data_IF_325652310528
#
_entry.id   IF_325652310528
#
_cell.length_a   1.000
_cell.length_b   1.000
_cell.length_c   1.000
_cell.angle_alpha   90.00
_cell.angle_beta   90.00
_cell.angle_gamma   90.00
#
_symmetry.space_group_name_H-M   'P 1'
#
loop_
_entity.id
_entity.type
_entity.pdbx_description
1 polymer ?
#
# COMPACT_ATOMS: atom_id res chain seq x y z
N UNK A 1 45.80 -9.75 -3.39
CA UNK A 1 44.56 -9.34 -2.82
C UNK A 1 43.90 -8.99 -4.30
N UNK A 2 42.70 -10.49 -4.12
CA UNK A 2 42.18 -10.24 -6.01
C UNK A 2 40.96 -9.85 -5.05
N UNK A 3 40.33 -8.67 -6.11
CA UNK A 3 39.42 -7.85 -6.10
C UNK A 3 38.23 -8.80 -6.15
N UNK A 4 37.15 -9.10 -5.66
CA UNK A 4 35.88 -9.93 -5.84
C UNK A 4 35.01 -8.86 -6.83
N UNK A 5 35.08 -9.98 -8.31
CA UNK A 5 34.13 -9.16 -9.10
C UNK A 5 32.79 -9.16 -8.61
N UNK A 6 31.97 -8.33 -8.71
CA UNK A 6 30.35 -8.78 -8.29
C UNK A 6 29.71 -8.67 -9.76
N UNK A 7 29.46 -9.91 -9.58
CA UNK A 7 28.58 -10.64 -10.33
C UNK A 7 27.40 -9.78 -10.67
N UNK A 8 27.16 -9.15 -12.16
CA UNK A 8 26.42 -8.33 -11.97
C UNK A 8 24.95 -9.56 -12.79
N UNK A 9 23.55 -9.10 -11.77
CA UNK A 9 22.79 -10.29 -12.17
C UNK A 9 21.96 -9.88 -13.37
N UNK A 10 22.34 -11.42 -14.36
CA UNK A 10 21.56 -10.92 -15.33
C UNK A 10 20.25 -10.51 -15.32
N UNK A 11 20.23 -9.44 -17.18
CA UNK A 11 18.71 -8.48 -16.69
C UNK A 11 17.50 -9.87 -16.83
N UNK A 12 17.30 -10.79 -17.37
CA UNK A 12 16.64 -11.25 -17.33
C UNK A 12 15.98 -11.82 -15.80
N UNK A 13 17.04 -12.18 -15.31
CA UNK A 13 16.57 -12.73 -13.42
C UNK A 13 16.17 -11.62 -12.94
N UNK A 14 16.55 -10.12 -13.07
CA UNK A 14 16.53 -9.12 -12.26
C UNK A 14 14.60 -8.70 -12.99
N UNK A 15 14.25 -9.01 -14.34
CA UNK A 15 12.98 -9.00 -14.71
C UNK A 15 11.54 -10.13 -14.06
N UNK A 16 12.22 -11.24 -13.79
CA UNK A 16 11.96 -12.49 -13.21
C UNK A 16 11.53 -12.10 -11.68
N UNK A 17 12.65 -11.32 -10.86
CA UNK A 17 12.37 -11.24 -9.47
C UNK A 17 10.92 -10.20 -9.58
N UNK A 18 11.27 -9.03 -10.18
CA UNK A 18 10.60 -7.53 -10.04
C UNK A 18 8.90 -8.46 -10.75
N UNK A 19 8.67 -9.57 -11.02
CA UNK A 19 7.55 -9.94 -11.71
C UNK A 19 7.31 -10.81 -10.56
N UNK A 20 7.65 -11.21 -9.92
CA UNK A 20 7.21 -12.10 -8.52
C UNK A 20 6.94 -11.06 -7.26
N UNK A 21 7.55 -10.43 -7.15
CA UNK A 21 7.39 -8.91 -6.34
C UNK A 21 6.40 -8.48 -6.84
N UNK A 22 5.63 -7.56 -7.50
CA UNK A 22 4.74 -6.84 -8.38
C UNK A 22 3.62 -8.26 -8.20
N UNK A 23 3.51 -9.73 -8.31
CA UNK A 23 2.55 -10.68 -8.25
C UNK A 23 2.25 -10.63 -6.84
N UNK A 24 2.99 -10.80 -5.86
CA UNK A 24 2.69 -11.19 -4.23
C UNK A 24 2.51 -9.63 -3.35
N UNK A 25 2.79 -8.46 -4.47
CA UNK A 25 2.32 -6.94 -3.76
C UNK A 25 0.25 -7.32 -4.38
N UNK A 26 0.61 -7.28 -5.39
CA UNK A 26 -0.82 -7.67 -5.34
C UNK A 26 -1.74 -8.43 -5.06
N UNK A 27 -1.22 -9.99 -4.61
CA UNK A 27 -1.90 -10.96 -3.91
C UNK A 27 -2.15 -10.59 -2.23
N UNK A 28 -0.77 -9.67 -1.42
CA UNK A 28 -1.35 -9.07 -0.36
C UNK A 28 -2.46 -7.75 -0.36
N UNK A 29 -2.44 -7.17 -1.16
CA UNK A 29 -3.60 -6.30 -1.68
C UNK A 29 -5.25 -6.85 -1.32
N UNK A 30 -5.39 -7.72 -2.25
CA UNK A 30 -6.26 -8.50 -2.38
C UNK A 30 -6.64 -9.28 -1.10
N UNK A 31 -5.83 -9.86 -0.88
CA UNK A 31 -6.15 -10.77 0.92
C UNK A 31 -6.77 -9.36 1.77
N UNK A 32 -6.06 -8.13 1.44
CA UNK A 32 -6.42 -7.11 2.84
C UNK A 32 -8.13 -6.97 2.23
N UNK A 33 -8.04 -6.56 1.05
CA UNK A 33 -9.88 -6.38 0.64
C UNK A 33 -11.15 -7.22 1.04
N UNK A 34 -10.10 -9.29 0.98
CA UNK A 34 -11.26 -10.07 1.19
C UNK A 34 -10.80 -10.26 2.87
N UNK A 35 -9.77 -9.41 3.33
CA UNK A 35 -10.20 -9.91 4.94
C UNK A 35 -11.53 -8.50 5.55
N UNK A 36 -11.35 -7.58 5.01
CA UNK A 36 -12.09 -6.67 5.11
C UNK A 36 -13.48 -7.39 4.80
N UNK A 37 -13.44 -7.41 3.90
CA UNK A 37 -15.35 -8.48 3.62
C UNK A 37 -15.39 -9.25 4.18
N UNK A 38 -14.82 -10.23 4.59
CA UNK A 38 -15.17 -11.12 5.69
C UNK A 38 -15.56 -10.72 7.47
N UNK A 39 -14.85 -9.92 7.37
CA UNK A 39 -15.07 -9.12 8.72
C UNK A 39 -15.71 -7.76 9.10
N UNK A 40 -16.17 -7.53 7.96
CA UNK A 40 -17.43 -6.16 8.20
C UNK A 40 -18.24 -6.22 8.56
N UNK A 41 -19.22 -5.47 9.34
CA UNK A 41 -20.59 -5.72 10.26
C UNK A 41 -21.44 -4.94 8.69
N UNK A 42 -20.85 -4.19 8.52
CA UNK A 42 -21.50 -3.09 7.44
C UNK A 42 -22.06 -4.28 6.28
N UNK A 43 -23.03 -4.57 5.75
CA UNK A 43 -24.18 -4.98 4.76
C UNK A 43 -23.52 -4.64 3.66
N UNK A 44 -23.50 -3.01 3.19
CA UNK A 44 -23.04 -2.09 2.02
C UNK A 44 -21.29 -3.14 1.60
N UNK A 45 -20.70 -2.92 2.87
CA UNK A 45 -19.12 -3.52 2.39
C UNK A 45 -18.97 -5.15 2.48
N UNK A 46 -19.79 -5.59 3.02
CA UNK A 46 -19.93 -7.07 2.94
C UNK A 46 -20.82 -7.87 1.26
N UNK A 47 -21.56 -6.95 1.13
CA UNK A 47 -22.38 -7.65 0.28
C UNK A 47 -22.38 -7.02 -0.86
N UNK A 48 -22.35 -5.18 -1.33
CA UNK A 48 -21.85 -4.76 -2.64
C UNK A 48 -20.54 -4.91 -2.50
N UNK A 49 -19.60 -4.59 -1.69
CA UNK A 49 -18.08 -5.17 -2.06
C UNK A 49 -17.38 -3.48 -1.72
N UNK A 50 -18.66 -2.37 -0.91
CA UNK A 50 -18.05 -0.98 -0.82
C UNK A 50 -16.67 -0.73 -0.06
N UNK A 51 -15.52 -1.45 -0.56
CA UNK A 51 -14.48 -0.70 0.14
C UNK A 51 -13.44 -0.71 -1.42
N UNK A 52 -12.24 -0.26 -1.08
CA UNK A 52 -10.89 -0.19 -1.71
C UNK A 52 -10.01 -0.23 -0.71
N UNK A 53 -8.59 -1.10 -1.09
CA UNK A 53 -7.49 -1.56 -0.67
C UNK A 53 -6.26 -1.15 -1.67
N UNK A 54 -5.46 -1.06 -1.07
CA UNK A 54 -3.98 0.01 -1.82
C UNK A 54 -3.01 0.07 -1.15
N UNK A 55 -0.95 -0.29 -1.47
CA UNK A 55 -0.60 -0.48 -1.01
C UNK A 55 0.43 1.03 -1.61
N UNK A 56 1.18 2.20 -0.79
CA UNK A 56 1.39 2.98 -1.54
C UNK A 56 2.93 2.68 -0.60
N UNK A 57 3.93 3.87 -1.97
CA UNK A 57 5.12 4.17 -1.61
C UNK A 57 5.50 5.25 0.04
N UNK A 58 6.26 5.74 -0.40
CA UNK A 58 6.56 6.55 1.16
C UNK A 58 6.44 7.94 0.60
N UNK A 59 6.16 8.55 -0.62
CA UNK A 59 5.81 9.39 -1.41
C UNK A 59 4.76 9.71 -1.96
N UNK A 60 3.33 8.54 -1.41
CA UNK A 60 2.03 9.02 -1.78
C UNK A 60 1.32 7.99 -2.98
N UNK A 61 2.91 7.52 -3.62
CA UNK A 61 2.53 6.84 -5.11
C UNK A 61 1.83 5.72 -5.01
N UNK A 62 0.57 5.15 -5.22
CA UNK A 62 0.09 3.82 -5.55
C UNK A 62 0.93 2.76 -6.22
N UNK A 63 1.73 1.88 -5.37
CA UNK A 63 2.32 0.59 -5.82
C UNK A 63 1.10 -0.31 -6.26
N UNK A 64 0.39 -0.72 -5.79
CA UNK A 64 -0.93 -1.74 -6.43
C UNK A 64 -2.32 -1.49 -5.63
N UNK A 65 -3.46 -2.01 -5.85
CA UNK A 65 -5.08 -1.70 -5.51
C UNK A 65 -5.37 -3.61 -5.67
N UNK A 66 -6.46 -3.51 -4.79
CA UNK A 66 -7.38 -4.48 -4.97
C UNK A 66 -7.99 -4.46 -6.53
N UNK A 67 -8.56 -5.81 -6.90
CA UNK A 67 -9.43 -5.91 -7.82
C UNK A 67 -10.80 -6.41 -7.36
N UNK A 68 -11.08 -6.46 -6.15
CA UNK A 68 -12.08 -6.74 -5.16
C UNK A 68 -12.38 -5.02 -4.71
N UNK A 69 -13.46 -4.53 -5.03
CA UNK A 69 -13.22 -3.20 -4.41
C UNK A 69 -14.02 -2.42 -5.44
N UNK A 70 -14.69 -0.70 -5.33
CA UNK A 70 -15.05 0.09 -5.74
C UNK A 70 -14.47 1.21 -6.48
N UNK A 71 -14.48 0.96 -7.90
CA UNK A 71 -13.49 1.64 -8.64
C UNK A 71 -13.00 3.07 -8.89
N UNK A 72 -14.37 3.76 -8.17
CA UNK A 72 -14.22 5.07 -7.88
C UNK A 72 -13.75 5.89 -6.43
N UNK A 73 -13.31 4.95 -5.78
CA UNK A 73 -12.47 4.88 -4.90
C UNK A 73 -11.17 5.04 -4.83
N UNK A 74 -9.94 4.35 -5.93
CA UNK A 74 -9.10 4.11 -6.27
C UNK A 74 -8.45 5.71 -6.26
N UNK A 75 -8.47 6.42 -6.92
CA UNK A 75 -7.65 8.09 -7.27
C UNK A 75 -8.31 8.84 -5.83
N UNK A 76 -9.45 8.83 -4.95
CA UNK A 76 -9.77 9.85 -3.80
C UNK A 76 -8.71 9.12 -3.15
N UNK A 77 -8.78 7.51 -2.59
CA UNK A 77 -7.88 6.74 -2.25
C UNK A 77 -6.11 7.16 -1.67
N UNK A 78 -5.51 7.32 -3.58
CA UNK A 78 -4.50 7.67 -3.40
C UNK A 78 -4.16 9.43 -2.88
N UNK A 79 -4.95 10.38 -3.31
CA UNK A 79 -5.16 11.95 -2.99
C UNK A 79 -5.01 11.69 -1.20
N UNK A 80 -5.74 10.79 -0.99
CA UNK A 80 -5.98 10.92 0.97
C UNK A 80 -4.28 10.27 1.46
N UNK A 81 -4.13 9.30 1.20
CA UNK A 81 -2.34 9.11 1.26
C UNK A 81 -1.55 10.15 1.65
N UNK A 82 -1.55 11.00 0.18
CA UNK A 82 -1.18 12.31 0.36
C UNK A 82 -0.90 13.20 1.23
N UNK A 83 -2.45 13.36 1.86
CA UNK A 83 -2.99 13.94 3.17
C UNK A 83 -2.48 13.63 4.21
N UNK A 84 -2.31 12.71 4.62
CA UNK A 84 -1.79 12.05 5.62
C UNK A 84 -0.01 12.27 5.40
N UNK A 85 0.39 12.06 4.56
CA UNK A 85 1.92 12.21 4.44
C UNK A 85 2.67 13.72 4.76
N UNK A 86 1.24 14.25 4.26
CA UNK A 86 1.86 16.08 4.55
C UNK A 86 1.03 16.42 6.06
N UNK A 87 0.54 15.33 6.52
CA UNK A 87 0.01 16.27 7.54
C UNK A 87 0.86 15.57 8.50
N UNK A 88 1.81 13.97 8.72
CA UNK A 88 2.18 13.36 9.36
C UNK A 88 3.53 12.62 8.39
N UNK A 89 4.89 13.60 8.59
CA UNK A 89 5.79 12.91 7.84
C UNK A 89 6.17 11.57 7.66
N UNK A 90 6.49 11.56 6.76
CA UNK A 90 6.77 9.62 7.14
C UNK A 90 7.87 9.25 7.82
N UNK A 91 8.60 10.51 8.56
CA UNK A 91 9.82 10.23 9.15
C UNK A 91 9.68 10.07 11.07
N UNK A 92 7.96 10.65 10.65
CA UNK A 92 7.76 10.67 12.20
C UNK A 92 6.73 9.64 12.51
N UNK A 93 6.32 8.82 11.56
CA UNK A 93 5.46 7.47 11.42
C UNK A 93 6.23 5.82 12.14
N UNK A 94 5.03 6.06 13.25
CA UNK A 94 6.34 4.46 13.58
C UNK A 94 5.31 3.30 13.15
N UNK A 95 6.15 2.34 13.02
CA UNK A 95 5.19 0.94 12.56
C UNK A 95 4.05 0.88 13.67
N UNK A 96 3.32 0.08 13.01
CA UNK A 96 1.55 0.05 13.78
C UNK A 96 0.79 1.41 13.89
N UNK A 97 1.43 2.55 13.44
CA UNK A 97 0.25 3.74 13.68
C UNK A 97 -0.56 3.59 12.32
N UNK A 98 -2.07 4.48 13.31
CA UNK A 98 -3.40 3.85 12.53
C UNK A 98 -3.36 5.28 11.90
N UNK A 99 -3.95 5.57 10.99
CA UNK A 99 -4.53 7.24 10.75
C UNK A 99 -5.50 7.02 10.20
N UNK A 100 -6.61 7.56 10.52
CA UNK A 100 -7.78 7.83 9.60
C UNK A 100 -8.45 9.12 9.80
N UNK A 101 -9.10 9.22 8.61
CA UNK A 101 -10.25 10.44 8.40
C UNK A 101 -11.68 10.31 7.43
N UNK A 102 -12.59 10.60 7.75
CA UNK A 102 -13.90 10.67 7.31
C UNK A 102 -14.17 12.22 6.65
N UNK A 103 -13.17 12.97 6.37
CA UNK A 103 -12.65 14.18 5.86
C UNK A 103 -13.48 14.43 4.32
N UNK A 104 -14.49 14.26 3.32
CA UNK A 104 -15.14 14.24 2.75
C UNK A 104 -13.87 14.84 1.29
N UNK A 105 -13.54 16.41 2.07
CA UNK A 105 -12.63 16.65 0.80
C UNK A 105 -11.14 16.41 1.09
N UNK A 106 -10.49 15.43 1.97
CA UNK A 106 -9.32 14.81 1.87
C UNK A 106 -9.13 13.36 2.13
N UNK A 107 -10.84 12.70 2.01
CA UNK A 107 -10.99 11.51 2.07
C UNK A 107 -11.48 11.04 0.35
N UNK A 108 -12.83 9.93 0.43
CA UNK A 108 -13.25 9.59 -0.48
C UNK A 108 -14.59 10.65 -0.93
N UNK A 109 -14.57 11.69 -0.59
CA UNK A 109 -15.60 12.35 -0.96
C UNK A 109 -17.43 12.50 -0.43
N UNK A 110 -17.42 11.93 0.50
CA UNK A 110 -18.87 11.26 1.37
C UNK A 110 -17.95 11.29 3.21
N UNK A 111 -19.34 11.49 3.51
CA UNK A 111 -18.74 12.17 5.54
C UNK A 111 -18.94 10.47 5.98
N UNK A 112 -19.80 9.69 5.28
CA UNK A 112 -19.70 8.10 5.69
C UNK A 112 -18.35 7.13 5.67
N UNK A 113 -17.82 7.59 4.58
CA UNK A 113 -16.53 6.72 4.35
C UNK A 113 -15.31 6.92 5.13
N UNK A 114 -14.97 5.98 5.59
CA UNK A 114 -13.95 5.69 6.76
C UNK A 114 -12.20 5.60 5.44
N UNK A 115 -10.95 6.38 5.57
CA UNK A 115 -10.35 6.04 4.63
C UNK A 115 -8.98 5.73 6.29
N UNK A 116 -8.62 4.45 6.35
CA UNK A 116 -7.24 4.04 7.04
C UNK A 116 -6.22 3.96 6.54
N UNK A 117 -5.10 4.07 7.09
CA UNK A 117 -3.63 4.26 6.47
C UNK A 117 -3.04 4.03 7.49
N UNK A 118 -1.85 2.96 7.10
CA UNK A 118 -0.90 2.40 8.73
C UNK A 118 0.21 2.79 8.25
N UNK A 119 1.28 2.90 8.67
CA UNK A 119 2.94 2.74 8.12
C UNK A 119 2.99 1.08 8.46
N UNK A 120 3.57 0.90 7.64
CA UNK A 120 4.85 -0.70 7.58
C UNK A 120 6.25 -0.12 7.45
N UNK A 121 7.05 -1.48 8.26
CA UNK A 121 8.57 -1.15 8.05
C UNK A 121 8.51 -1.88 7.16
N UNK A 122 9.45 -1.99 5.94
CA UNK A 122 9.78 -3.45 4.96
C UNK A 122 10.76 -3.68 5.79
N UNK A 123 10.65 -4.49 6.67
CA UNK A 123 11.65 -5.52 6.92
C UNK A 123 12.61 -6.49 5.78
N UNK A 124 13.06 -5.56 4.69
CA UNK A 124 13.39 -6.44 3.55
C UNK A 124 15.15 -6.78 3.64
N UNK A 125 15.56 -8.10 4.25
CA UNK A 125 16.92 -8.90 4.36
C UNK A 125 17.24 -8.59 2.91
N UNK A 126 18.67 -7.61 2.69
CA UNK A 126 18.99 -6.89 1.25
C UNK A 126 18.84 -8.08 0.47
N UNK A 127 17.88 -8.19 -0.58
CA UNK A 127 18.11 -8.15 -1.80
C UNK A 127 17.67 -6.86 -3.29
N UNK A 128 18.61 -6.30 -2.73
CA UNK A 128 19.30 -5.05 -3.41
C UNK A 128 18.01 -3.66 -3.61
N UNK A 129 16.79 -3.94 -2.90
CA UNK A 129 16.04 -2.84 -3.12
C UNK A 129 16.41 -1.77 -1.49
N UNK A 130 16.91 -0.74 -1.88
CA UNK A 130 17.01 0.51 -1.28
C UNK A 130 16.67 0.45 0.04
N UNK A 131 17.50 0.48 1.29
CA UNK A 131 17.63 0.37 2.59
C UNK A 131 16.77 2.12 3.05
N UNK A 132 15.87 2.31 3.24
CA UNK A 132 15.54 3.41 3.84
C UNK A 132 15.80 3.57 5.02
N UNK A 133 16.49 4.75 5.31
CA UNK A 133 17.29 4.69 7.11
C UNK A 133 15.90 5.26 7.98
N UNK A 134 16.49 4.39 8.82
CA UNK A 134 15.51 4.62 10.33
C UNK A 134 15.64 5.86 10.73
#
# INVERSE_FOLDING_TARGET
MKAATLTETPSGVLAIRRQIMWNRLLAVVEEQAQTLLRTAFSPIVREAGDLSAGVFDLQGHMLAQAVTGTPGHVNSMAESVRHFIEAFPTQSMAEGDVYCTNNPWKGTGHLNDLVVTTSQESRCEPCGVAQYPS
#
